data_IF_178386957885
#
_entry.id   IF_178386957885
#
_cell.length_a   1.000
_cell.length_b   1.000
_cell.length_c   1.000
_cell.angle_alpha   90.00
_cell.angle_beta   90.00
_cell.angle_gamma   90.00
#
_symmetry.space_group_name_H-M   'P 1'
#
loop_
_entity.id
_entity.type
_entity.pdbx_description
1 polymer ?
#
# COMPACT_ATOMS: atom_id res chain seq x y z
N UNK A 1 1.43 26.05 -1.81
CA UNK A 1 0.28 25.19 -1.29
C UNK A 1 0.93 23.97 -1.05
N UNK A 2 0.58 22.98 -0.06
CA UNK A 2 0.80 21.60 0.03
C UNK A 2 -0.19 21.10 -0.43
N UNK A 3 1.16 19.99 -1.24
CA UNK A 3 -0.27 18.74 -2.10
C UNK A 3 -0.18 17.72 -1.01
N UNK A 4 -0.95 17.82 -0.17
CA UNK A 4 -1.38 16.51 0.86
C UNK A 4 -2.52 16.46 0.25
N UNK A 5 -2.61 14.84 0.56
CA UNK A 5 -3.72 14.31 0.31
C UNK A 5 -4.82 13.75 1.65
N UNK A 6 -3.88 13.89 2.92
CA UNK A 6 -4.31 13.74 4.35
C UNK A 6 -5.68 14.01 4.39
N UNK A 7 -6.50 12.70 4.72
CA UNK A 7 -7.70 12.34 5.42
C UNK A 7 -7.97 11.25 6.02
N UNK A 8 -7.86 11.57 7.77
CA UNK A 8 -8.52 10.58 8.80
C UNK A 8 -9.40 9.91 8.46
N UNK A 9 -10.42 9.75 7.59
CA UNK A 9 -11.21 8.38 6.83
C UNK A 9 -10.33 7.84 6.11
N UNK A 10 -9.45 8.07 5.60
CA UNK A 10 -8.73 7.12 4.62
C UNK A 10 -7.70 6.93 5.36
N UNK A 11 -6.20 7.84 5.51
CA UNK A 11 -5.19 7.29 6.61
C UNK A 11 -4.83 7.12 7.76
N UNK A 12 -4.25 6.26 8.42
CA UNK A 12 -3.87 6.06 9.31
C UNK A 12 -2.12 6.32 9.83
N UNK A 13 -1.64 7.37 10.31
CA UNK A 13 -0.47 7.80 10.32
C UNK A 13 0.36 6.53 11.04
N UNK A 14 1.22 5.81 10.84
CA UNK A 14 2.46 5.19 11.36
C UNK A 14 3.79 5.33 11.55
N UNK A 15 4.67 4.81 11.85
CA UNK A 15 6.19 5.01 11.72
C UNK A 15 6.34 4.42 10.25
N UNK A 16 7.63 4.86 9.41
CA UNK A 16 8.18 5.11 7.90
C UNK A 16 8.27 3.39 7.96
N UNK A 17 8.72 3.58 6.92
CA UNK A 17 9.09 2.38 6.35
C UNK A 17 10.53 2.06 6.20
N UNK A 18 11.33 1.44 6.64
CA UNK A 18 13.19 2.01 6.47
C UNK A 18 13.47 3.42 6.99
N UNK A 19 12.91 4.05 7.54
CA UNK A 19 12.61 5.30 8.38
C UNK A 19 12.36 6.38 6.87
N UNK A 20 11.68 5.99 5.90
CA UNK A 20 11.23 7.07 5.63
C UNK A 20 10.12 7.93 6.11
N UNK A 21 10.54 9.22 5.76
CA UNK A 21 9.66 10.57 5.78
C UNK A 21 8.18 10.00 5.83
N UNK A 22 7.35 9.71 7.23
CA UNK A 22 5.85 9.41 7.44
C UNK A 22 5.21 10.92 7.42
N UNK A 23 4.72 11.27 6.35
CA UNK A 23 3.98 12.30 6.12
C UNK A 23 2.76 12.03 4.69
N UNK A 24 1.72 13.40 4.52
CA UNK A 24 1.13 13.14 3.01
C UNK A 24 1.07 14.06 2.09
N UNK A 25 1.75 14.77 2.30
CA UNK A 25 2.78 15.85 1.11
C UNK A 25 3.50 15.32 0.26
N UNK A 26 2.95 14.99 -1.62
CA UNK A 26 3.12 14.32 -2.50
C UNK A 26 4.37 15.27 -2.87
N UNK A 27 4.40 16.38 -2.69
CA UNK A 27 5.10 17.44 -3.24
C UNK A 27 6.52 16.74 -3.06
N UNK A 28 7.48 16.59 -4.78
CA UNK A 28 8.58 15.82 -5.09
C UNK A 28 8.60 14.31 -4.88
N UNK A 29 7.60 13.64 -4.63
CA UNK A 29 7.28 12.20 -3.81
C UNK A 29 7.16 11.85 -5.32
N UNK A 30 7.73 10.51 -5.73
CA UNK A 30 7.30 9.94 -6.78
C UNK A 30 7.06 8.71 -6.36
N UNK A 31 7.37 7.83 -5.57
CA UNK A 31 7.06 6.89 -4.98
C UNK A 31 6.50 6.89 -3.08
N UNK A 32 4.98 6.69 -2.84
CA UNK A 32 4.27 6.71 -1.85
C UNK A 32 4.07 5.33 -0.85
N UNK A 33 4.49 5.03 -0.10
CA UNK A 33 4.40 3.73 0.97
C UNK A 33 2.90 3.90 1.45
N UNK A 34 1.77 2.82 1.25
CA UNK A 34 0.50 2.55 2.07
C UNK A 34 0.71 1.04 2.53
N UNK A 35 -0.01 1.29 3.58
CA UNK A 35 -0.45 -0.26 4.34
C UNK A 35 -1.67 -0.52 4.47
N UNK A 36 -2.00 -1.94 3.97
CA UNK A 36 -3.55 -1.91 3.43
C UNK A 36 -3.77 -3.62 4.85
N UNK A 37 -3.88 -2.78 6.12
CA UNK A 37 -3.63 -3.92 7.36
C UNK A 37 -5.47 -4.53 7.60
N UNK A 38 -5.54 -5.33 6.14
CA UNK A 38 -6.60 -5.98 5.96
C UNK A 38 -6.80 -7.97 5.70
N UNK A 39 -7.59 -8.58 6.02
CA UNK A 39 -8.32 -9.88 5.51
C UNK A 39 -9.01 -10.13 6.52
N UNK A 40 -9.54 -11.21 4.52
CA UNK A 40 -10.78 -11.28 4.42
C UNK A 40 -11.47 -12.42 5.72
N UNK A 41 -10.37 -13.12 6.37
CA UNK A 41 -10.82 -14.17 7.37
C UNK A 41 -11.17 -15.59 7.14
N UNK A 42 -10.75 -15.41 5.82
CA UNK A 42 -10.91 -16.55 4.47
C UNK A 42 -10.66 -18.16 5.19
N UNK A 43 -9.44 -18.23 5.87
CA UNK A 43 -9.04 -19.32 6.41
C UNK A 43 -9.46 -19.18 8.09
N UNK A 44 -10.10 -20.38 8.57
CA UNK A 44 -10.63 -20.52 9.95
C UNK A 44 -9.31 -20.24 11.04
N UNK A 45 -8.13 -20.62 10.64
CA UNK A 45 -7.21 -20.89 11.55
C UNK A 45 -5.90 -20.18 11.58
N UNK A 46 -5.86 -19.51 10.10
CA UNK A 46 -4.62 -18.83 9.40
C UNK A 46 -4.91 -17.33 9.51
N UNK A 47 -5.37 -16.48 10.05
CA UNK A 47 -5.74 -14.92 10.61
C UNK A 47 -4.62 -14.03 10.79
N UNK A 48 -4.48 -13.09 10.58
CA UNK A 48 -3.36 -12.21 11.03
C UNK A 48 -2.49 -11.44 9.86
N UNK A 49 -2.65 -11.72 9.09
CA UNK A 49 -2.26 -11.01 7.61
C UNK A 49 -2.54 -9.44 7.77
N UNK A 50 -3.32 -9.27 8.23
CA UNK A 50 -3.48 -8.23 8.71
C UNK A 50 -2.38 -7.16 9.53
N UNK A 51 -2.03 -7.76 10.69
CA UNK A 51 -0.73 -7.61 10.95
C UNK A 51 0.77 -7.52 10.01
N UNK A 52 0.41 -7.50 8.88
CA UNK A 52 1.64 -7.67 7.31
C UNK A 52 2.66 -6.16 7.59
N UNK A 53 1.26 -5.19 7.62
CA UNK A 53 2.13 -3.79 7.64
C UNK A 53 2.77 -2.94 8.62
N UNK A 54 2.43 -3.59 10.19
CA UNK A 54 2.84 -3.45 11.00
C UNK A 54 4.12 -3.93 11.40
N UNK A 55 4.16 -5.16 10.96
CA UNK A 55 5.58 -6.32 10.90
C UNK A 55 6.33 -5.66 9.84
N UNK A 56 6.41 -5.98 8.86
CA UNK A 56 7.05 -5.03 7.56
C UNK A 56 7.72 -3.78 8.19
N UNK A 57 7.11 -2.97 8.68
CA UNK A 57 7.88 -1.59 8.85
C UNK A 57 9.08 -1.83 9.74
N UNK A 58 8.23 -2.30 11.36
CA UNK A 58 8.74 -2.74 12.29
C UNK A 58 10.33 -3.71 11.94
N UNK A 59 9.96 -4.59 10.95
CA UNK A 59 11.31 -5.18 10.73
C UNK A 59 12.02 -4.33 9.46
N UNK A 60 11.56 -3.60 9.27
CA UNK A 60 12.56 -2.99 8.12
C UNK A 60 13.51 -1.59 8.41
N UNK A 61 13.15 -1.38 10.16
CA UNK A 61 14.30 -0.53 10.31
C UNK A 61 15.83 -1.09 10.76
N UNK A 62 15.66 -2.29 10.74
CA UNK A 62 17.02 -3.39 10.24
C UNK A 62 17.72 -3.27 9.15
N UNK A 63 17.16 -2.78 8.37
CA UNK A 63 17.76 -2.99 6.94
C UNK A 63 18.46 -1.61 6.38
N UNK A 64 19.44 -2.16 5.72
CA UNK A 64 19.89 -0.58 5.48
C UNK A 64 19.05 -0.02 4.10
N UNK A 65 19.11 1.30 3.57
CA UNK A 65 18.85 1.37 2.84
C UNK A 65 19.35 1.45 1.32
N UNK A 66 20.60 1.00 1.36
CA UNK A 66 21.34 0.62 0.11
C UNK A 66 22.62 -0.63 0.52
N UNK A 67 23.32 -1.03 -0.19
CA UNK A 67 24.26 -2.11 0.52
C UNK A 67 25.36 -2.21 -0.59
N UNK A 68 26.19 -1.40 -0.86
CA UNK A 68 27.66 -1.64 -2.16
C UNK A 68 27.85 -3.09 -2.11
N UNK A 69 28.23 -3.81 -3.21
CA UNK A 69 28.40 -2.95 -4.44
C UNK A 69 27.01 -2.71 -5.23
N UNK A 70 26.13 -3.24 -4.64
CA UNK A 70 24.78 -3.64 -5.51
C UNK A 70 24.25 -2.34 -5.87
N UNK A 71 24.36 -1.27 -4.78
CA UNK A 71 23.77 0.25 -4.97
C UNK A 71 24.95 1.10 -4.60
N UNK A 72 25.04 2.06 -4.86
CA UNK A 72 25.74 3.28 -4.26
C UNK A 72 25.14 4.62 -4.04
N UNK A 73 24.06 4.62 -4.40
CA UNK A 73 22.80 5.43 -3.70
C UNK A 73 21.64 4.85 -2.98
N UNK A 74 20.97 5.82 -2.25
CA UNK A 74 20.01 6.02 -1.66
C UNK A 74 18.80 5.60 -2.24
N UNK A 75 18.06 4.41 -2.80
CA UNK A 75 16.30 4.61 -3.69
C UNK A 75 15.13 5.64 -3.22
N UNK A 76 15.42 5.26 -1.70
CA UNK A 76 14.34 5.54 -0.83
C UNK A 76 14.32 7.55 -0.80
N UNK A 77 15.72 8.12 -0.71
CA UNK A 77 15.94 9.48 -1.21
C UNK A 77 15.87 9.92 -2.82
N UNK A 78 16.82 8.94 -3.67
CA UNK A 78 16.25 9.17 -5.09
C UNK A 78 14.38 9.43 -5.62
N UNK A 79 14.19 8.67 -5.09
CA UNK A 79 12.39 8.91 -5.29
C UNK A 79 12.22 9.63 -4.73
N UNK A 80 12.41 10.33 -3.44
CA UNK A 80 11.54 10.86 -2.65
C UNK A 80 10.92 10.45 -1.82
N UNK A 81 10.90 9.00 -1.59
CA UNK A 81 9.61 7.95 -0.45
C UNK A 81 9.45 8.32 0.49
N UNK A 82 8.28 8.48 0.40
CA UNK A 82 7.06 8.87 1.46
C UNK A 82 6.36 8.02 1.98
N UNK A 83 6.63 7.58 3.62
CA UNK A 83 5.32 6.52 3.90
C UNK A 83 4.06 7.47 4.43
N UNK A 84 2.73 7.38 3.71
CA UNK A 84 1.63 7.71 4.15
C UNK A 84 0.68 7.05 5.26
N UNK A 85 1.27 6.06 6.27
CA UNK A 85 0.74 4.71 6.99
C UNK A 85 -0.12 4.11 6.54
N UNK A 86 -1.49 3.51 7.02
CA UNK A 86 -2.20 2.65 7.00
C UNK A 86 -3.75 3.69 6.36
N UNK A 87 -4.04 2.69 5.30
CA UNK A 87 -5.59 2.62 4.99
C UNK A 87 -6.25 2.18 6.02
N UNK A 88 -7.40 3.48 6.36
CA UNK A 88 -8.49 2.68 7.66
C UNK A 88 -9.44 1.62 7.14
N UNK A 89 -8.45 0.48 7.86
CA UNK A 89 -9.32 -0.70 7.59
C UNK A 89 -10.21 -1.12 8.53
N UNK A 90 -11.88 -1.65 8.44
CA UNK A 90 -12.94 -1.75 9.24
C UNK A 90 -12.59 -3.84 9.39
N UNK A 91 -12.03 -4.22 9.89
CA UNK A 91 -12.32 -5.78 10.87
C UNK A 91 -13.71 -6.20 10.57
N UNK A 92 -13.58 -7.02 9.66
CA UNK A 92 -15.01 -8.20 9.54
C UNK A 92 -15.86 -7.14 8.51
N UNK A 93 -15.46 -6.04 7.81
CA UNK A 93 -16.23 -5.40 6.88
C UNK A 93 -15.50 -4.94 5.58
N UNK A 94 -15.54 -6.08 4.46
CA UNK A 94 -14.83 -6.10 3.37
C UNK A 94 -15.29 -5.13 2.22
N UNK A 95 -16.33 -4.07 2.13
CA UNK A 95 -16.89 -3.63 1.14
C UNK A 95 -16.35 -2.18 1.89
N UNK A 96 -16.57 -1.77 2.88
CA UNK A 96 -16.13 -0.24 3.60
C UNK A 96 -14.88 -0.40 3.44
N UNK A 97 -13.61 -1.44 3.88
CA UNK A 97 -12.17 -1.47 3.60
C UNK A 97 -12.31 -1.68 1.82
N UNK A 98 -12.54 -1.73 1.23
CA UNK A 98 -12.19 -1.73 -0.16
C UNK A 98 -12.32 -0.15 -0.73
N UNK A 99 -13.52 0.38 -0.41
CA UNK A 99 -13.74 1.12 -1.04
C UNK A 99 -12.83 2.71 -0.14
N UNK A 100 -12.26 1.92 1.04
CA UNK A 100 -11.18 3.28 1.84
C UNK A 100 -9.82 2.98 0.74
N UNK A 101 -9.23 1.47 0.74
CA UNK A 101 -8.54 1.23 -0.25
C UNK A 101 -7.93 1.76 -1.17
N UNK A 102 -9.23 1.37 -1.88
CA UNK A 102 -9.47 2.11 -3.35
C UNK A 102 -9.14 3.81 -3.63
N UNK A 103 -9.39 4.43 -2.70
CA UNK A 103 -9.66 5.63 -2.69
C UNK A 103 -8.14 6.14 -2.21
N UNK A 104 -7.79 5.30 -0.86
CA UNK A 104 -5.85 6.21 -0.80
C UNK A 104 -5.25 5.69 -1.89
N UNK A 105 -5.35 4.94 -2.71
CA UNK A 105 -4.52 4.35 -4.22
C UNK A 105 -4.83 5.53 -5.18
N UNK A 106 -6.06 6.24 -5.20
CA UNK A 106 -6.34 6.81 -6.15
C UNK A 106 -6.18 8.35 -5.94
N UNK A 107 -6.38 8.33 -4.80
CA UNK A 107 -5.17 9.99 -4.06
C UNK A 107 -3.80 10.42 -4.17
N UNK A 108 -3.17 9.04 -4.38
CA UNK A 108 -1.46 9.25 -4.69
C UNK A 108 -1.54 9.23 -6.57
N UNK A 109 -2.26 7.80 -7.08
CA UNK A 109 -2.12 7.89 -8.24
C UNK A 109 -2.70 8.86 -9.16
N UNK A 110 -3.71 9.76 -8.99
CA UNK A 110 -4.33 11.01 -9.25
C UNK A 110 -3.07 12.09 -9.48
N UNK A 111 -1.94 12.04 -8.79
CA UNK A 111 -1.03 13.23 -9.00
C UNK A 111 0.26 12.41 -9.34
N UNK A 112 0.24 10.90 -9.82
CA UNK A 112 1.19 10.92 -10.84
C UNK A 112 2.24 9.83 -9.65
N UNK A 113 1.99 10.12 -8.84
CA UNK A 113 2.90 9.58 -8.03
C UNK A 113 2.73 7.68 -7.89
N UNK A 114 3.35 7.17 -7.78
CA UNK A 114 3.39 5.19 -7.99
C UNK A 114 3.63 5.30 -6.20
N UNK A 115 2.80 3.79 -6.18
CA UNK A 115 2.37 3.25 -4.81
C UNK A 115 3.02 1.83 -4.73
N UNK A 116 3.92 1.96 -3.58
CA UNK A 116 4.43 0.34 -3.15
C UNK A 116 3.37 0.16 -1.42
N UNK A 117 2.71 -1.20 -1.88
CA UNK A 117 1.48 -1.26 -0.82
C UNK A 117 2.47 -2.14 -0.31
N UNK A 118 1.74 -2.51 1.29
CA UNK A 118 2.01 -3.29 2.08
C UNK A 118 0.72 -3.95 2.85
N UNK A 119 0.81 -5.71 1.87
CA UNK A 119 -0.77 -6.18 2.22
C UNK A 119 -0.66 -6.22 3.78
N UNK A 120 -1.64 -7.09 4.27
CA UNK A 120 -2.76 -7.51 4.38
C UNK A 120 -2.51 -9.32 3.27
N UNK A 121 -3.88 -9.90 3.70
CA UNK A 121 -4.02 -10.71 2.46
C UNK A 121 -3.91 -10.30 0.96
N UNK A 122 -4.18 -11.82 -0.04
CA UNK A 122 -4.46 -11.30 -1.71
C UNK A 122 -5.37 -10.65 -1.33
N UNK A 123 -6.64 -10.26 -1.18
CA UNK A 123 -7.90 -9.60 -1.10
C UNK A 123 -7.57 -8.10 -1.43
N UNK A 124 -6.52 -7.50 -0.58
CA UNK A 124 -6.23 -6.19 -1.16
C UNK A 124 -6.05 -5.59 -2.11
N UNK A 125 -5.14 -6.75 -3.20
CA UNK A 125 -5.12 -6.64 -4.74
C UNK A 125 -6.19 -5.80 -5.51
N UNK A 126 -7.66 -5.91 -5.33
CA UNK A 126 -8.56 -5.88 -5.62
C UNK A 126 -8.86 -4.44 -5.76
N UNK A 127 -9.23 -3.86 -4.49
CA UNK A 127 -9.14 -2.36 -4.20
C UNK A 127 -7.98 -1.60 -4.83
N UNK A 128 -6.75 -2.51 -4.62
CA UNK A 128 -5.41 -1.01 -5.47
C UNK A 128 -6.09 -1.03 -6.77
N UNK A 129 -6.43 -2.19 -7.55
CA UNK A 129 -6.52 -2.38 -9.32
C UNK A 129 -7.62 -1.54 -9.30
N UNK A 130 -8.39 -1.23 -8.76
CA UNK A 130 -9.72 -0.15 -9.08
C UNK A 130 -9.27 1.05 -8.94
N UNK A 131 -8.25 1.47 -7.71
CA UNK A 131 -8.20 2.91 -7.83
C UNK A 131 -6.59 2.99 -9.13
N UNK A 132 -5.84 2.37 -9.05
CA UNK A 132 -5.23 2.76 -10.23
C UNK A 132 -5.76 2.89 -11.53
N UNK A 133 -6.70 1.92 -11.96
CA UNK A 133 -7.80 1.88 -12.83
C UNK A 133 -8.34 3.49 -13.37
N UNK A 134 -8.81 4.08 -11.77
CA UNK A 134 -9.18 4.98 -12.40
C UNK A 134 -8.89 6.49 -12.91
N UNK A 135 -7.00 6.09 -12.92
CA UNK A 135 -5.89 7.27 -13.71
C UNK A 135 -5.81 6.35 -15.05
N UNK A 136 -5.58 5.18 -14.84
CA UNK A 136 -5.03 3.98 -16.32
C UNK A 136 -5.93 3.08 -16.85
N UNK A 137 -6.89 3.46 -17.74
CA UNK A 137 -7.97 2.56 -18.07
C UNK A 137 -7.80 0.98 -18.55
N UNK A 138 -6.62 1.82 -19.26
CA UNK A 138 -5.95 0.22 -20.10
C UNK A 138 -4.49 -0.30 -19.22
N UNK A 139 -5.06 -0.49 -17.78
CA UNK A 139 -3.98 -0.98 -16.82
C UNK A 139 -3.91 -2.49 -17.29
N UNK A 140 -2.09 -2.87 -17.05
CA UNK A 140 -2.19 -4.28 -17.49
C UNK A 140 -1.75 -4.76 -16.04
N UNK A 141 -1.59 -6.02 -15.79
CA UNK A 141 -1.29 -6.07 -14.33
C UNK A 141 -0.38 -7.74 -14.74
N UNK A 142 1.00 -7.63 -14.05
CA UNK A 142 1.45 -9.11 -13.53
C UNK A 142 1.83 -9.24 -12.66
N UNK A 143 0.74 -10.75 -12.08
CA UNK A 143 0.39 -11.14 -11.38
C UNK A 143 1.83 -12.12 -10.65
N UNK A 144 2.39 -12.18 -9.87
CA UNK A 144 3.13 -13.12 -9.12
C UNK A 144 3.09 -13.80 -8.19
N UNK A 145 2.21 -14.93 -8.23
CA UNK A 145 1.60 -15.41 -6.69
C UNK A 145 1.91 -17.32 -7.53
N UNK A 146 2.04 -17.90 -6.29
CA UNK A 146 1.71 -19.47 -6.53
C UNK A 146 0.23 -19.88 -7.42
N UNK A 147 -1.18 -18.69 -7.09
CA UNK A 147 -2.41 -18.80 -7.62
C UNK A 147 -2.90 -17.71 -8.37
N UNK A 148 -3.98 -18.49 -9.68
CA UNK A 148 -4.22 -17.02 -10.15
C UNK A 148 -5.17 -16.31 -9.97
N UNK A 149 -5.78 -16.82 -8.95
CA UNK A 149 -6.43 -16.19 -8.12
C UNK A 149 -8.04 -15.62 -8.96
N UNK A 150 -7.73 -16.06 -10.33
CA UNK A 150 -9.26 -16.10 -11.07
C UNK A 150 -10.62 -17.08 -11.20
N UNK A 151 -10.93 -17.58 -10.14
CA UNK A 151 -12.44 -18.26 -10.12
C UNK A 151 -13.73 -17.81 -10.54
N UNK A 152 -14.34 -18.70 -11.09
CA UNK A 152 -15.52 -17.75 -11.81
C UNK A 152 -16.85 -17.48 -10.29
N UNK A 153 -17.04 -16.36 -10.31
CA UNK A 153 -17.67 -16.34 -9.42
C UNK A 153 -19.38 -17.78 -9.99
N UNK A 154 -19.40 -18.06 -8.65
CA UNK A 154 -20.39 -19.31 -8.51
C UNK A 154 -21.07 -18.72 -7.57
N UNK A 155 -22.46 -17.72 -8.34
CA UNK A 155 -23.46 -17.68 -7.47
C UNK A 155 -24.31 -18.52 -6.44
#
# INVERSE_FOLDING_TARGET
MTDSIFDEAIYKPTGGFMNAPSHHDLTGCQLAIVGMPFDCGVHPTRIGSRQGPAAIREQSGLVRPFQPPHADFNPLEALGVIDCGDAVCLPGRPEPSFEVMEEAIWRIASRGVSTLTMGGDGSVTLPQLRGWRRVHPDLCVLHIDAHTDTYPVTG
#
